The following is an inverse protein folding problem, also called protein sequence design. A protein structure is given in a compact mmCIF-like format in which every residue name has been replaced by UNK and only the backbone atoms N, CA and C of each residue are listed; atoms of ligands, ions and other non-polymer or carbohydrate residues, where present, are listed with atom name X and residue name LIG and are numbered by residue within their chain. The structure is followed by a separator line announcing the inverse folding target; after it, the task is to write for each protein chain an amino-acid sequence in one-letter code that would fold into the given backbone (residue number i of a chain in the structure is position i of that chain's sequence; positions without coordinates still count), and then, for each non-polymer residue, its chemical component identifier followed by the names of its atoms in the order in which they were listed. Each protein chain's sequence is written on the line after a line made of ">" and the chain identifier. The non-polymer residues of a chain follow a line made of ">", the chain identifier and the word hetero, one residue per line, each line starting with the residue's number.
data_IF_115165569201
#
_entry.id   IF_115165569201
#
_cell.length_a   1.000
_cell.length_b   1.000
_cell.length_c   1.000
_cell.angle_alpha   90.00
_cell.angle_beta   90.00
_cell.angle_gamma   90.00
#
_symmetry.space_group_name_H-M   'P 1'
#
loop_
_entity.id
_entity.type
_entity.pdbx_description
1 polymer ?
#
# COMPACT_ATOMS: atom_id res chain seq x y z
N UNK A 1 -29.61 -6.90 39.06
CA UNK A 1 -28.34 -6.20 38.50
C UNK A 1 -26.72 -6.59 38.69
N UNK A 2 -26.43 -7.68 37.49
CA UNK A 2 -25.34 -8.30 37.80
C UNK A 2 -23.95 -7.36 37.65
N UNK A 3 -23.24 -7.62 38.80
CA UNK A 3 -21.85 -6.91 38.32
C UNK A 3 -20.89 -7.62 38.00
N UNK A 4 -21.38 -7.42 36.79
CA UNK A 4 -20.18 -7.18 35.27
C UNK A 4 -18.81 -7.39 36.12
N UNK A 5 -17.75 -8.33 36.02
CA UNK A 5 -16.67 -7.96 37.03
C UNK A 5 -15.99 -7.68 35.89
N UNK A 6 -15.26 -6.68 36.47
CA UNK A 6 -14.38 -5.32 35.41
C UNK A 6 -12.84 -6.67 34.67
N UNK A 7 -12.74 -7.63 35.73
CA UNK A 7 -11.73 -8.53 35.33
C UNK A 7 -12.52 -9.87 34.24
N UNK A 8 -13.53 -9.97 34.15
CA UNK A 8 -13.62 -10.86 32.89
C UNK A 8 -13.96 -10.08 31.64
N UNK A 9 -14.37 -8.62 31.42
CA UNK A 9 -14.49 -8.32 30.12
C UNK A 9 -12.72 -7.89 29.87
N UNK A 10 -11.82 -8.21 31.14
CA UNK A 10 -10.10 -7.63 30.23
C UNK A 10 -9.85 -9.09 30.06
N UNK A 11 -10.20 -10.29 30.88
CA UNK A 11 -9.90 -11.63 30.15
C UNK A 11 -9.91 -11.74 28.58
N UNK A 12 -11.55 -11.62 28.62
CA UNK A 12 -11.71 -12.08 27.08
C UNK A 12 -11.53 -11.27 26.26
N UNK A 13 -11.32 -9.77 26.62
CA UNK A 13 -10.50 -9.07 25.44
C UNK A 13 -8.90 -9.42 25.57
N UNK A 14 -8.50 -9.59 26.30
CA UNK A 14 -7.02 -10.00 25.61
C UNK A 14 -6.96 -11.03 25.43
N UNK A 15 -7.53 -12.56 25.24
CA UNK A 15 -7.42 -13.72 24.34
C UNK A 15 -8.07 -13.46 22.96
N UNK A 16 -9.42 -12.61 22.56
CA UNK A 16 -9.50 -12.46 21.83
C UNK A 16 -8.68 -11.24 20.54
N UNK A 17 -7.53 -10.79 21.58
CA UNK A 17 -6.37 -10.04 21.35
C UNK A 17 -5.33 -11.02 20.55
N UNK A 18 -4.95 -11.64 21.61
CA UNK A 18 -4.54 -12.79 21.23
C UNK A 18 -4.40 -13.98 20.26
N UNK A 19 -5.46 -14.06 19.63
CA UNK A 19 -5.88 -14.93 18.82
C UNK A 19 -5.59 -14.05 17.35
N UNK A 20 -5.85 -12.53 17.47
CA UNK A 20 -5.89 -11.78 16.26
C UNK A 20 -3.78 -12.14 15.99
N UNK A 21 -3.67 -11.29 17.22
CA UNK A 21 -2.28 -11.28 17.16
C UNK A 21 -1.31 -12.93 16.44
N UNK A 22 -1.96 -13.74 17.22
CA UNK A 22 -1.41 -15.76 16.93
C UNK A 22 -1.58 -15.71 15.19
N UNK A 23 -2.86 -15.06 14.56
CA UNK A 23 -3.35 -15.21 13.36
C UNK A 23 -2.24 -14.29 12.11
N UNK A 24 -2.32 -13.00 12.40
CA UNK A 24 -1.24 -12.34 11.95
C UNK A 24 -0.06 -12.55 12.04
N UNK A 25 0.80 -13.23 13.31
CA UNK A 25 1.89 -13.62 13.58
C UNK A 25 2.36 -14.95 12.51
N UNK A 26 1.37 -15.77 12.64
CA UNK A 26 1.41 -16.69 11.76
C UNK A 26 1.51 -16.14 10.09
N UNK A 27 1.04 -15.19 9.85
CA UNK A 27 1.12 -15.19 7.91
C UNK A 27 2.42 -14.06 8.15
N UNK A 28 2.82 -13.59 8.70
CA UNK A 28 4.10 -13.29 9.06
C UNK A 28 5.43 -13.98 8.19
N UNK A 29 5.27 -15.28 8.15
CA UNK A 29 6.12 -16.58 8.47
C UNK A 29 6.73 -16.32 7.05
N UNK A 30 8.04 -16.17 6.65
CA UNK A 30 8.86 -15.69 5.35
C UNK A 30 8.28 -16.75 4.81
N UNK A 31 8.18 -18.23 4.74
CA UNK A 31 7.73 -19.11 3.89
C UNK A 31 6.13 -18.94 3.28
N UNK A 32 5.34 -18.76 4.56
CA UNK A 32 4.08 -18.03 3.93
C UNK A 32 4.11 -16.67 2.94
N UNK A 33 4.01 -15.73 3.74
CA UNK A 33 4.39 -14.59 3.76
C UNK A 33 4.86 -13.97 1.58
N UNK A 34 6.29 -14.57 1.69
CA UNK A 34 6.94 -14.92 0.37
C UNK A 34 5.90 -16.07 -1.11
N UNK A 35 5.09 -17.09 -0.79
CA UNK A 35 4.41 -17.86 -1.53
C UNK A 35 3.18 -17.06 -1.16
N UNK A 36 2.23 -16.71 -0.94
CA UNK A 36 0.91 -16.02 -0.39
C UNK A 36 0.90 -14.58 -0.02
N UNK A 37 1.19 -13.74 -0.76
CA UNK A 37 1.39 -12.33 -0.09
C UNK A 37 0.07 -11.82 0.46
N UNK A 38 -1.06 -12.33 -0.35
CA UNK A 38 -2.53 -11.75 -0.52
C UNK A 38 -3.04 -12.13 0.88
N UNK A 39 -2.27 -13.11 1.43
CA UNK A 39 -2.81 -14.17 2.52
C UNK A 39 -2.14 -13.06 3.70
N UNK A 40 -1.19 -12.47 3.75
CA UNK A 40 -0.01 -11.93 4.52
C UNK A 40 -1.27 -10.60 4.96
N UNK A 41 -1.05 -10.04 3.49
CA UNK A 41 -1.64 -8.86 3.55
C UNK A 41 -3.10 -8.49 4.26
N UNK A 42 -4.14 -9.40 4.00
CA UNK A 42 -5.83 -8.89 4.16
C UNK A 42 -5.70 -9.49 5.72
N UNK A 43 -4.82 -10.16 6.20
CA UNK A 43 -4.83 -11.05 7.37
C UNK A 43 -3.70 -9.96 8.19
N UNK A 44 -2.38 -9.21 7.85
CA UNK A 44 -2.57 -8.26 8.46
C UNK A 44 -3.47 -6.79 9.23
N UNK A 45 -4.66 -6.64 8.37
CA UNK A 45 -5.30 -5.71 8.56
C UNK A 45 -6.40 -6.05 9.64
N UNK A 46 -6.18 -7.19 10.03
CA UNK A 46 -6.98 -7.84 11.66
C UNK A 46 -6.00 -6.97 12.86
N UNK A 47 -4.90 -6.17 12.33
CA UNK A 47 -4.21 -5.40 13.16
C UNK A 47 -4.80 -4.54 14.17
N UNK A 48 -6.16 -3.63 13.18
CA UNK A 48 -7.44 -3.05 13.65
C UNK A 48 -7.73 -3.51 14.93
N UNK A 49 -8.39 -4.90 14.82
CA UNK A 49 -9.12 -5.44 15.82
C UNK A 49 -8.26 -5.97 16.70
N UNK A 50 -7.26 -6.33 16.77
CA UNK A 50 -6.02 -6.54 17.38
C UNK A 50 -5.91 -5.47 18.67
N UNK A 51 -5.75 -4.23 18.36
CA UNK A 51 -5.50 -2.67 18.87
C UNK A 51 -6.46 -2.56 19.97
N UNK A 52 -8.03 -2.48 19.17
CA UNK A 52 -9.27 -2.05 20.20
C UNK A 52 -8.94 -3.40 21.06
N UNK A 53 -9.29 -4.43 21.34
CA UNK A 53 -9.65 -5.73 22.10
C UNK A 53 -8.10 -5.37 22.84
N UNK A 54 -7.03 -4.90 22.28
CA UNK A 54 -5.34 -4.98 23.22
C UNK A 54 -5.98 -3.59 24.38
N UNK A 55 -6.90 -2.69 23.73
CA UNK A 55 -7.12 -1.39 24.66
C UNK A 55 -7.71 -1.77 25.73
N UNK A 56 -9.33 -2.80 25.56
CA UNK A 56 -9.98 -3.10 26.16
C UNK A 56 -9.18 -4.00 27.50
N UNK A 57 -7.90 -4.61 27.09
CA UNK A 57 -7.41 -5.72 28.23
C UNK A 57 -6.72 -5.01 28.77
N UNK A 58 -5.96 -3.49 28.72
CA UNK A 58 -4.84 -2.86 29.18
C UNK A 58 -5.64 -2.22 30.45
N UNK A 59 -6.92 -1.16 29.45
CA UNK A 59 -7.47 0.02 30.33
C UNK A 59 -6.77 0.94 29.69
N UNK A 60 -7.48 1.74 30.01
CA UNK A 60 -7.12 3.51 29.24
C UNK A 60 -5.95 3.92 29.84
N UNK A 61 -5.51 3.37 31.07
CA UNK A 61 -4.57 4.33 31.43
C UNK A 61 -3.21 3.81 31.08
N UNK A 62 -2.80 2.39 30.27
CA UNK A 62 -1.90 2.05 29.94
C UNK A 62 -1.84 2.28 27.72
N UNK A 63 -3.17 2.33 27.87
CA UNK A 63 -3.35 2.94 26.38
C UNK A 63 -3.26 4.65 25.72
N UNK A 64 -3.13 5.14 27.18
CA UNK A 64 -2.26 6.54 27.16
C UNK A 64 -0.91 6.50 26.63
N UNK A 65 -0.37 6.01 27.14
CA UNK A 65 1.04 5.77 26.50
C UNK A 65 1.47 5.12 25.47
N UNK A 66 0.30 4.82 24.26
CA UNK A 66 0.08 4.38 22.85
C UNK A 66 -0.26 5.72 22.00
N UNK A 67 -0.94 6.64 22.87
CA UNK A 67 -2.00 7.49 21.71
C UNK A 67 -0.98 8.24 21.13
N UNK A 68 0.34 8.78 21.59
CA UNK A 68 1.16 9.76 20.22
C UNK A 68 1.41 8.72 19.66
N UNK A 69 2.19 7.27 19.50
CA UNK A 69 2.45 7.06 18.48
C UNK A 69 1.17 6.50 17.51
N UNK A 70 0.17 6.22 17.98
CA UNK A 70 -1.51 6.12 17.31
C UNK A 70 -1.66 7.33 16.37
N UNK A 71 -1.64 8.41 17.68
CA UNK A 71 -1.93 9.77 16.36
C UNK A 71 -1.19 9.85 15.33
N UNK A 72 0.29 10.11 15.83
CA UNK A 72 1.10 10.36 14.32
C UNK A 72 0.91 8.70 13.33
N UNK A 73 0.33 7.94 13.62
CA UNK A 73 0.46 6.69 12.30
C UNK A 73 -1.25 7.03 11.65
N UNK A 74 -1.94 7.63 12.28
CA UNK A 74 -3.19 8.15 12.17
C UNK A 74 -3.57 9.36 11.12
N UNK A 75 -2.40 10.20 11.86
CA UNK A 75 -1.99 11.27 10.38
C UNK A 75 -1.28 10.84 9.51
N UNK A 76 0.11 10.25 9.70
CA UNK A 76 0.56 9.72 8.21
C UNK A 76 -0.75 8.51 7.40
N UNK A 77 -1.33 7.82 8.13
CA UNK A 77 -2.16 7.01 7.02
C UNK A 77 -3.90 8.08 6.52
N UNK A 78 -4.28 9.47 7.29
CA UNK A 78 -4.81 10.28 6.79
C UNK A 78 -4.29 11.07 5.64
N UNK A 79 -2.84 11.75 5.80
CA UNK A 79 -2.49 11.97 4.59
C UNK A 79 -2.21 11.42 3.21
N UNK A 80 -1.81 10.06 3.86
CA UNK A 80 -1.58 8.81 2.56
C UNK A 80 -2.86 8.81 1.65
N UNK A 81 -3.82 8.38 2.46
CA UNK A 81 -5.51 8.71 2.14
C UNK A 81 -6.19 9.98 1.04
N UNK A 82 -5.76 11.45 1.68
CA UNK A 82 -5.43 12.56 0.76
C UNK A 82 -4.75 12.59 -0.66
N UNK A 83 -3.34 11.87 -0.25
CA UNK A 83 -2.96 11.80 -1.86
C UNK A 83 -2.81 10.52 -2.83
N UNK A 84 -3.86 9.71 -1.92
CA UNK A 84 -4.33 8.49 -2.87
C UNK A 84 -5.61 8.84 -2.96
N UNK A 85 -5.98 9.58 -3.48
CA UNK A 85 -7.51 10.22 -4.19
C UNK A 85 -6.94 10.63 -5.97
N UNK A 86 -5.72 10.63 -5.85
CA UNK A 86 -5.20 11.47 -6.95
C UNK A 86 -5.09 10.30 -7.97
N UNK A 87 -6.01 10.90 -8.82
CA UNK A 87 -6.10 9.35 -10.20
C UNK A 87 -5.47 10.38 -11.66
N UNK A 88 -4.29 9.33 -12.00
CA UNK A 88 -3.41 10.20 -13.15
C UNK A 88 -3.82 9.27 -14.13
N UNK A 89 -3.99 9.99 -15.48
CA UNK A 89 -4.14 9.42 -17.11
C UNK A 89 -2.52 8.42 -17.49
N UNK A 90 -3.41 7.31 -17.68
CA UNK A 90 -2.32 6.82 -18.32
C UNK A 90 -1.98 7.14 -20.17
N UNK A 91 -1.05 7.67 -20.24
CA UNK A 91 -0.67 7.91 -21.92
C UNK A 91 -0.51 7.01 -22.88
N UNK A 92 0.34 5.71 -22.38
CA UNK A 92 0.62 4.48 -23.02
C UNK A 92 0.76 3.38 -21.96
N UNK A 93 0.62 2.42 -22.40
CA UNK A 93 1.47 0.78 -21.78
C UNK A 93 2.13 0.46 -22.98
N UNK A 94 3.31 -0.38 -22.45
CA UNK A 94 3.86 -0.72 -23.29
C UNK A 94 4.32 -1.98 -22.64
N UNK A 95 4.05 -3.32 -23.31
CA UNK A 95 4.40 -4.65 -23.03
C UNK A 95 5.62 -4.94 -23.75
N UNK A 96 6.32 -5.96 -22.90
CA UNK A 96 7.93 -6.19 -23.06
C UNK A 96 7.89 -7.98 -23.51
N UNK A 97 9.00 -8.43 -24.12
CA UNK A 97 8.67 -10.25 -23.84
C UNK A 97 9.32 -10.29 -22.69
N UNK A 98 10.12 -9.64 -22.08
CA UNK A 98 11.08 -10.23 -20.53
C UNK A 98 9.98 -9.95 -19.50
N UNK A 99 8.93 -9.99 -19.52
CA UNK A 99 7.90 -10.38 -18.60
C UNK A 99 7.40 -8.92 -17.90
N UNK A 100 8.01 -7.79 -18.66
CA UNK A 100 7.77 -5.99 -17.85
C UNK A 100 6.84 -5.23 -18.65
N UNK A 101 6.64 -4.43 -18.15
CA UNK A 101 5.53 -3.62 -18.53
C UNK A 101 5.77 -1.96 -18.11
N UNK A 102 6.18 -1.56 -19.07
CA UNK A 102 6.59 0.07 -19.30
C UNK A 102 5.03 0.80 -18.90
N UNK A 103 4.76 1.72 -18.24
CA UNK A 103 3.81 2.68 -17.56
C UNK A 103 3.95 4.08 -17.78
N UNK A 104 3.34 4.55 -18.95
CA UNK A 104 4.03 6.17 -18.99
C UNK A 104 2.78 6.82 -18.83
N UNK A 105 2.79 7.61 -17.99
CA UNK A 105 1.67 8.82 -16.70
C UNK A 105 1.65 9.96 -17.61
N UNK A 106 0.14 10.93 -17.39
CA UNK A 106 0.78 12.34 -17.83
C UNK A 106 1.26 13.08 -16.84
N UNK A 107 2.01 13.79 -17.17
CA UNK A 107 3.00 14.45 -16.07
C UNK A 107 1.95 15.83 -15.70
N UNK A 108 1.72 16.12 -14.47
CA UNK A 108 1.22 17.05 -14.29
C UNK A 108 2.40 19.06 -14.49
N UNK A 109 1.66 19.41 -15.08
CA UNK A 109 2.73 20.91 -15.00
C UNK A 109 3.48 21.38 -13.75
N UNK A 110 4.34 21.62 -14.19
CA UNK A 110 5.20 21.95 -12.51
C UNK A 110 5.98 20.92 -12.14
N UNK A 111 5.49 19.66 -11.95
CA UNK A 111 6.03 18.74 -11.16
C UNK A 111 7.03 18.09 -11.43
N UNK A 112 8.19 18.64 -10.43
CA UNK A 112 9.38 17.96 -10.43
C UNK A 112 9.98 17.11 -10.09
N UNK A 113 10.37 16.16 -10.47
CA UNK A 113 11.14 14.84 -9.78
C UNK A 113 12.60 14.38 -10.28
N UNK A 114 13.22 13.77 -9.24
CA UNK A 114 14.59 12.96 -9.58
C UNK A 114 14.52 11.79 -10.22
N UNK A 115 15.25 11.41 -10.95
CA UNK A 115 15.23 10.21 -11.50
C UNK A 115 15.35 9.11 -10.39
N UNK A 116 15.41 8.20 -10.30
CA UNK A 116 15.20 7.14 -9.53
C UNK A 116 13.88 7.14 -8.16
N UNK A 117 13.61 8.26 -8.11
CA UNK A 117 12.47 8.77 -7.23
C UNK A 117 11.72 7.66 -7.32
N UNK A 118 10.87 7.37 -6.24
CA UNK A 118 9.68 5.94 -5.71
C UNK A 118 8.28 6.40 -6.12
N UNK A 119 7.22 5.78 -7.13
CA UNK A 119 6.30 6.16 -7.33
C UNK A 119 5.24 5.00 -6.82
N UNK A 120 4.81 5.03 -6.10
CA UNK A 120 3.19 4.13 -5.38
C UNK A 120 2.38 4.31 -6.73
N UNK A 121 1.83 2.94 -6.90
CA UNK A 121 0.83 2.75 -8.18
C UNK A 121 -0.22 1.93 -7.72
N UNK A 122 -1.62 2.35 -7.45
CA UNK A 122 -3.12 1.72 -7.79
C UNK A 122 -3.54 1.45 -8.51
N UNK A 123 -4.08 -0.03 -9.18
CA UNK A 123 -4.69 -0.23 -10.19
C UNK A 123 -6.23 -0.78 -9.83
N UNK A 124 -7.31 -0.15 -8.99
CA UNK A 124 -8.11 -0.54 -8.56
C UNK A 124 -8.72 -2.15 -9.62
N UNK A 125 -8.87 -1.87 -10.99
CA UNK A 125 -9.02 -3.30 -11.67
C UNK A 125 -8.50 -4.47 -11.10
N UNK A 126 -7.30 -4.31 -10.47
CA UNK A 126 -6.22 -5.50 -9.91
C UNK A 126 -6.83 -5.73 -8.24
N UNK A 127 -6.45 -4.72 -7.86
CA UNK A 127 -6.70 -4.57 -6.32
C UNK A 127 -6.96 -3.42 -6.07
N UNK A 128 -8.13 -2.98 -5.44
CA UNK A 128 -8.39 -1.22 -4.57
C UNK A 128 -7.59 -1.28 -3.35
N UNK A 129 -6.96 -2.00 -2.48
CA UNK A 129 -6.34 -2.25 -1.52
C UNK A 129 -4.43 -1.92 -1.41
N UNK A 130 -4.05 -2.67 -2.55
CA UNK A 130 -2.68 -2.66 -2.66
C UNK A 130 -1.96 -2.01 -3.71
N UNK A 131 -0.95 -1.08 -2.67
CA UNK A 131 -0.18 -0.03 -3.45
C UNK A 131 1.12 -0.60 -3.49
N UNK A 132 1.71 -1.00 -4.77
CA UNK A 132 2.96 -1.04 -4.85
C UNK A 132 3.95 -0.01 -5.19
N UNK A 133 5.25 0.04 -4.58
CA UNK A 133 6.67 1.23 -5.10
C UNK A 133 7.04 0.37 -6.05
N UNK A 134 7.27 2.07 -7.47
CA UNK A 134 8.18 1.33 -8.74
C UNK A 134 8.89 3.06 -8.48
N UNK A 135 10.62 2.63 -9.35
CA UNK A 135 11.26 3.35 -9.49
C UNK A 135 10.82 4.34 -10.61
N UNK A 136 10.99 5.43 -10.65
CA UNK A 136 10.65 6.31 -12.21
C UNK A 136 11.71 6.43 -12.80
N UNK A 137 11.65 5.42 -14.38
CA UNK A 137 12.61 5.16 -15.53
C UNK A 137 12.54 6.91 -15.73
N UNK A 138 11.73 7.72 -16.03
CA UNK A 138 12.00 9.29 -16.85
C UNK A 138 12.62 10.41 -16.47
N UNK A 139 13.31 11.31 -16.94
CA UNK A 139 13.63 12.31 -16.12
C UNK A 139 13.00 13.56 -16.46
N UNK A 140 12.80 13.92 -15.44
CA UNK A 140 11.44 15.54 -15.43
C UNK A 140 12.26 16.24 -15.96
N UNK A 141 13.29 16.84 -16.90
CA UNK A 141 14.05 17.83 -17.49
C UNK A 141 14.03 17.47 -19.10
N UNK A 142 14.29 15.83 -19.41
CA UNK A 142 14.16 15.58 -20.54
C UNK A 142 12.59 15.07 -21.54
N UNK A 143 11.49 14.60 -20.47
CA UNK A 143 10.17 14.61 -20.42
C UNK A 143 9.36 15.36 -19.76
N UNK A 144 9.04 16.49 -20.16
CA UNK A 144 8.30 17.46 -19.71
C UNK A 144 6.76 17.22 -19.31
N UNK A 145 6.10 16.62 -20.19
CA UNK A 145 4.49 15.77 -19.99
C UNK A 145 4.43 14.46 -19.48
N UNK A 146 5.29 13.84 -19.65
CA UNK A 146 5.33 12.33 -19.21
C UNK A 146 6.01 11.49 -18.13
N UNK A 147 5.81 11.09 -17.18
CA UNK A 147 6.69 10.11 -16.25
C UNK A 147 6.16 8.96 -16.66
N UNK A 148 7.26 7.90 -16.31
CA UNK A 148 7.34 6.39 -16.92
C UNK A 148 8.14 5.60 -15.48
N UNK A 149 7.64 4.86 -15.68
CA UNK A 149 7.61 3.37 -14.43
C UNK A 149 7.95 2.25 -15.42
N UNK A 150 8.68 1.25 -15.14
CA UNK A 150 9.48 0.04 -15.87
C UNK A 150 8.63 -1.03 -14.40
N UNK A 151 7.43 -1.79 -14.83
CA UNK A 151 7.19 -2.82 -14.08
C UNK A 151 7.44 -4.15 -14.22
N UNK A 152 8.27 -4.99 -13.44
CA UNK A 152 8.68 -6.62 -13.52
C UNK A 152 7.47 -7.55 -13.13
N UNK A 153 6.79 -8.57 -13.97
CA UNK A 153 5.73 -9.18 -13.56
C UNK A 153 7.24 -10.48 -12.37
N UNK A 154 6.48 -10.44 -10.89
CA UNK A 154 7.32 -11.49 -10.07
C UNK A 154 6.40 -11.75 -8.93
N UNK A 155 5.39 -10.96 -8.94
CA UNK A 155 4.31 -11.37 -8.22
C UNK A 155 2.82 -11.36 -8.80
N UNK A 156 1.65 -11.89 -7.62
CA UNK A 156 0.20 -12.36 -8.35
C UNK A 156 -0.08 -10.68 -8.92
N UNK A 157 0.16 -9.46 -8.05
CA UNK A 157 -0.68 -8.33 -8.74
C UNK A 157 0.56 -7.98 -9.89
N UNK A 158 1.91 -7.76 -9.73
CA UNK A 158 2.44 -7.96 -11.22
C UNK A 158 2.07 -8.25 -12.77
N UNK A 159 2.00 -9.92 -12.64
CA UNK A 159 1.78 -10.88 -13.53
C UNK A 159 0.32 -10.43 -13.39
N UNK A 160 -0.61 -10.51 -12.78
CA UNK A 160 -2.29 -10.12 -13.45
C UNK A 160 -2.20 -8.49 -14.35
N UNK A 161 -1.41 -7.40 -14.05
CA UNK A 161 -0.76 -6.46 -14.33
C UNK A 161 -0.53 -6.49 -16.10
N UNK A 162 0.35 -7.32 -15.73
CA UNK A 162 0.99 -8.07 -17.28
C UNK A 162 -0.14 -8.66 -18.19
N UNK A 163 -0.71 -9.60 -17.66
CA UNK A 163 -2.07 -10.01 -18.36
C UNK A 163 -2.79 -9.32 -19.04
N UNK A 164 -3.54 -8.03 -18.40
CA UNK A 164 -4.69 -7.32 -18.15
C UNK A 164 -3.77 -6.91 -19.87
N UNK A 165 -2.59 -6.09 -19.42
CA UNK A 165 -2.15 -5.05 -20.52
C UNK A 165 -2.12 -6.08 -21.81
N UNK A 166 -1.57 -7.33 -21.84
CA UNK A 166 -1.68 -8.26 -22.84
C UNK A 166 -2.82 -8.27 -24.04
N UNK A 167 -3.86 -8.61 -23.01
CA UNK A 167 -5.22 -8.88 -23.26
C UNK A 167 -5.89 -8.29 -24.15
N UNK A 168 -6.35 -7.06 -22.79
CA UNK A 168 -7.09 -6.07 -23.37
C UNK A 168 -5.84 -4.37 -23.59
N UNK A 169 -6.28 -4.03 -24.68
CA UNK A 169 -5.71 -2.64 -25.29
C UNK A 169 -5.67 -1.21 -25.20
N UNK A 170 -7.22 -1.38 -24.39
CA UNK A 170 -8.01 -0.10 -24.50
C UNK A 170 -7.54 0.18 -23.04
N UNK A 171 -6.28 1.33 -23.26
CA UNK A 171 -5.60 1.90 -22.51
C UNK A 171 -6.67 2.89 -21.64
N UNK A 172 -7.75 3.25 -22.34
CA UNK A 172 -8.79 4.42 -22.24
C UNK A 172 -9.80 4.11 -21.25
N UNK A 173 -10.04 2.71 -20.41
CA UNK A 173 -10.92 2.66 -19.69
C UNK A 173 -9.72 2.08 -18.17
N UNK A 174 -8.52 2.30 -18.05
CA UNK A 174 -7.95 1.89 -17.21
C UNK A 174 -7.73 3.14 -15.81
N UNK A 175 -8.15 3.48 -15.25
CA UNK A 175 -8.27 3.96 -13.83
C UNK A 175 -7.03 3.74 -13.01
N UNK A 176 -5.88 4.64 -12.90
CA UNK A 176 -5.07 3.89 -12.41
C UNK A 176 -4.60 5.29 -11.40
N UNK A 177 -4.80 4.77 -10.04
CA UNK A 177 -4.48 6.29 -8.62
C UNK A 177 -2.95 6.00 -8.41
N UNK A 178 -2.12 7.19 -8.05
CA UNK A 178 -0.48 7.32 -8.12
C UNK A 178 -0.41 8.38 -6.99
N UNK A 179 0.55 7.36 -6.01
CA UNK A 179 1.31 8.73 -5.23
C UNK A 179 2.93 8.99 -4.89
N UNK A 180 3.39 9.69 -4.65
CA UNK A 180 4.51 10.41 -4.96
C UNK A 180 4.96 11.52 -6.13
N UNK A 181 5.89 11.30 -7.10
CA UNK A 181 6.81 10.95 -6.86
C UNK A 181 7.92 11.10 -5.41
N UNK A 182 8.32 10.28 -4.51
CA UNK A 182 9.22 10.37 -3.34
C UNK A 182 10.80 9.87 -3.83
N UNK A 183 11.28 10.51 -3.34
CA UNK A 183 13.18 10.36 -3.70
C UNK A 183 13.69 11.55 -2.92
N UNK A 184 15.01 11.36 -3.05
CA UNK A 184 16.08 12.54 -2.71
C UNK A 184 15.72 13.66 -3.24
N UNK A 185 16.35 14.83 -2.52
CA UNK A 185 16.19 16.16 -3.08
C UNK A 185 17.22 16.44 -4.15
N UNK A 186 18.16 15.58 -4.25
CA UNK A 186 19.62 15.87 -5.17
C UNK A 186 20.13 14.44 -5.58
N UNK A 187 20.58 14.28 -7.26
CA UNK A 187 21.19 13.30 -7.55
C UNK A 187 22.55 13.83 -8.03
N UNK A 188 23.29 13.95 -7.07
CA UNK A 188 24.74 14.16 -7.12
C UNK A 188 25.38 12.97 -6.81
N UNK A 189 25.73 12.10 -7.74
CA UNK A 189 26.60 11.22 -8.58
C UNK A 189 27.81 11.55 -8.62
#
# INVERSE_FOLDING_TARGET
>A
MEKWTKVGISNVAGELALIFGLLMWIATIPRIRRKLFELFFYTHHLYILFIVFFIFHVGITYACLMLPSFYLFMVDRYLRFLQSRNQVRLVSARVSPCEAVELNFSKAHGLTYNPTSVMFVNIPSISKLQWHPFNVTSNSNLELEKLSVAVKSGGTWTQNLYKLLSTHSTIDHLSVSVEGPYGPASTNF
#
